data_IF_465161544310
#
_entry.id   IF_465161544310
#
_cell.length_a   1.000
_cell.length_b   1.000
_cell.length_c   1.000
_cell.angle_alpha   90.00
_cell.angle_beta   90.00
_cell.angle_gamma   90.00
#
_symmetry.space_group_name_H-M   'P 1'
#
loop_
_entity.id
_entity.type
_entity.pdbx_description
1 polymer ?
#
# COMPACT_ATOMS: atom_id res chain seq x y z
N UNK A 1 17.16 -1.40 3.11
CA UNK A 1 15.64 -1.04 3.13
C UNK A 1 15.95 -0.53 4.86
N UNK A 2 16.00 -0.52 5.43
CA UNK A 2 16.06 1.00 6.80
C UNK A 2 16.29 1.69 6.49
N UNK A 3 17.06 2.39 5.66
CA UNK A 3 17.47 3.86 5.49
C UNK A 3 15.88 4.28 4.55
N UNK A 4 15.41 3.91 3.89
CA UNK A 4 14.50 4.06 3.30
C UNK A 4 12.94 4.81 4.11
N UNK A 5 13.37 4.36 4.94
CA UNK A 5 11.72 4.79 6.40
C UNK A 5 12.20 5.92 6.53
N UNK A 6 13.39 6.26 7.30
CA UNK A 6 13.58 7.05 7.68
C UNK A 6 13.56 8.56 6.70
N UNK A 7 14.24 8.49 5.32
CA UNK A 7 13.12 9.71 4.99
C UNK A 7 11.82 10.06 4.34
N UNK A 8 10.66 9.26 4.86
CA UNK A 8 9.39 9.22 4.75
C UNK A 8 9.12 10.14 5.84
N UNK A 9 9.58 9.86 7.15
CA UNK A 9 8.82 10.42 8.72
C UNK A 9 9.00 12.07 7.86
N UNK A 10 9.66 13.05 7.51
CA UNK A 10 10.03 13.91 6.76
C UNK A 10 8.85 14.57 6.37
N UNK A 11 8.23 13.69 5.69
CA UNK A 11 6.65 14.29 4.22
C UNK A 11 5.61 13.77 5.31
N UNK A 12 5.50 13.65 6.39
CA UNK A 12 4.35 14.24 6.83
C UNK A 12 4.45 15.32 8.48
N UNK A 13 4.83 16.25 8.05
CA UNK A 13 4.37 17.55 9.25
C UNK A 13 2.57 17.56 9.51
N UNK A 14 2.66 16.47 10.23
CA UNK A 14 1.54 16.45 10.85
C UNK A 14 1.54 17.38 11.95
N UNK A 15 1.04 18.64 11.81
CA UNK A 15 0.76 20.38 12.61
C UNK A 15 0.23 19.32 13.46
N UNK A 16 1.06 19.83 15.32
CA UNK A 16 0.32 19.00 16.07
C UNK A 16 -0.97 20.09 16.97
N UNK A 17 -1.65 20.55 15.60
CA UNK A 17 -3.05 21.16 15.74
C UNK A 17 -3.89 19.98 16.16
N UNK A 18 -4.57 20.05 17.51
CA UNK A 18 -5.05 19.30 17.99
C UNK A 18 -6.74 19.09 17.42
N UNK A 19 -7.67 19.09 16.58
CA UNK A 19 -8.97 19.13 15.82
C UNK A 19 -8.07 17.75 15.43
N UNK A 20 -9.36 17.00 15.53
CA UNK A 20 -9.88 15.70 15.94
C UNK A 20 -10.44 15.52 14.64
N UNK A 21 -11.03 16.24 14.18
CA UNK A 21 -11.58 16.07 12.51
C UNK A 21 -10.67 15.81 11.26
N UNK A 22 -9.55 16.19 11.32
CA UNK A 22 -8.11 16.02 10.36
C UNK A 22 -7.85 14.34 10.59
N UNK A 23 -8.16 13.64 11.76
CA UNK A 23 -7.28 12.01 11.92
C UNK A 23 -7.92 11.31 10.53
N UNK A 24 -9.03 11.54 10.09
CA UNK A 24 -9.42 10.55 9.35
C UNK A 24 -9.67 11.00 8.01
N UNK A 25 -8.68 12.28 7.34
CA UNK A 25 -8.98 12.54 6.21
C UNK A 25 -8.74 11.21 4.83
N UNK A 26 -9.10 11.09 4.05
CA UNK A 26 -9.06 10.17 2.90
C UNK A 26 -7.73 10.71 2.07
N UNK A 27 -6.93 9.78 2.10
CA UNK A 27 -5.48 10.13 2.03
C UNK A 27 -5.60 10.56 -0.34
N UNK A 28 -5.49 11.80 -0.14
CA UNK A 28 -5.91 12.23 -1.49
C UNK A 28 -4.86 11.69 -2.99
N UNK A 29 -4.22 10.68 -2.69
CA UNK A 29 -3.19 9.99 -3.37
C UNK A 29 -3.74 8.79 -4.17
N UNK A 30 -4.55 8.05 -3.64
CA UNK A 30 -5.02 7.16 -3.91
C UNK A 30 -6.26 7.00 -5.01
N UNK A 31 -7.00 6.24 -6.10
CA UNK A 31 -7.97 6.11 -6.64
C UNK A 31 -8.83 6.15 -5.64
N UNK A 32 -10.37 6.37 -5.96
CA UNK A 32 -11.85 6.23 -5.58
C UNK A 32 -12.06 4.90 -4.66
N UNK A 33 -11.70 3.92 -5.55
CA UNK A 33 -12.02 2.45 -4.84
C UNK A 33 -10.78 2.28 -3.83
N UNK A 34 -9.78 2.69 -4.34
CA UNK A 34 -8.81 2.36 -2.46
C UNK A 34 -9.18 2.73 -1.53
N UNK A 35 -9.28 4.29 -1.56
CA UNK A 35 -9.46 4.87 -0.73
C UNK A 35 -10.88 4.05 0.09
N UNK A 36 -11.54 3.63 -0.36
CA UNK A 36 -12.81 3.16 0.32
C UNK A 36 -12.24 1.47 0.81
N UNK A 37 -11.09 1.18 0.18
CA UNK A 37 -10.90 0.31 1.23
C UNK A 37 -9.60 1.05 2.23
N UNK A 38 -9.39 1.63 2.56
CA UNK A 38 -8.17 2.47 3.19
C UNK A 38 -9.45 3.01 4.46
N UNK A 39 -10.45 4.46 4.00
CA UNK A 39 -11.34 4.41 4.96
C UNK A 39 -11.95 3.66 5.71
N UNK A 40 -12.10 2.34 5.07
CA UNK A 40 -13.07 0.91 5.82
C UNK A 40 -12.02 0.41 7.05
N UNK A 41 -11.41 0.49 6.64
CA UNK A 41 -10.14 0.36 7.97
C UNK A 41 -9.74 1.50 8.92
N UNK A 42 -9.61 2.32 8.40
CA UNK A 42 -9.85 4.31 9.49
C UNK A 42 -11.19 3.86 10.00
N UNK A 43 -11.65 3.50 10.17
CA UNK A 43 -13.35 3.82 10.86
C UNK A 43 -13.16 2.31 11.93
N UNK A 44 -12.60 1.91 11.68
CA UNK A 44 -11.99 0.81 12.64
C UNK A 44 -11.83 1.14 13.98
N UNK A 45 -9.69 1.89 13.63
CA UNK A 45 -9.22 2.67 14.44
C UNK A 45 -10.30 4.09 15.43
N UNK A 46 -10.93 4.56 14.34
CA UNK A 46 -11.84 5.64 14.59
C UNK A 46 -12.55 5.14 15.92
N UNK A 47 -13.29 4.05 15.59
CA UNK A 47 -14.24 3.27 17.01
C UNK A 47 -13.61 3.02 17.88
N UNK A 48 -12.37 2.46 17.83
CA UNK A 48 -11.46 2.33 18.91
C UNK A 48 -10.72 3.38 20.04
N UNK A 49 -10.64 4.37 19.26
CA UNK A 49 -10.16 6.27 19.64
C UNK A 49 -11.22 6.59 20.53
N UNK A 50 -12.50 6.62 19.82
CA UNK A 50 -13.44 7.22 20.42
C UNK A 50 -13.71 6.27 21.82
N UNK A 51 -13.92 5.10 21.67
CA UNK A 51 -14.02 4.61 23.28
C UNK A 51 -12.83 4.69 24.01
N UNK A 52 -11.86 4.94 23.80
CA UNK A 52 -10.61 4.88 24.79
C UNK A 52 -10.45 6.23 24.93
N UNK A 53 -10.77 7.12 24.28
CA UNK A 53 -10.17 8.67 24.62
C UNK A 53 -11.01 9.28 25.83
N UNK A 54 -12.33 8.65 26.13
CA UNK A 54 -13.21 8.72 27.59
C UNK A 54 -12.68 7.95 28.58
N UNK A 55 -11.76 7.17 28.72
CA UNK A 55 -11.26 6.33 29.22
C UNK A 55 -9.94 6.85 30.75
N UNK A 56 -10.81 6.65 31.42
CA UNK A 56 -9.19 6.60 32.53
C UNK A 56 -8.09 5.98 32.28
N UNK A 57 -7.00 6.53 32.36
CA UNK A 57 -5.62 5.84 32.84
C UNK A 57 -5.57 4.72 33.47
N UNK A 58 -6.40 4.25 34.56
CA UNK A 58 -6.52 2.92 35.09
C UNK A 58 -7.44 2.02 33.95
N UNK A 59 -8.36 2.60 33.74
CA UNK A 59 -9.49 2.16 32.41
C UNK A 59 -8.56 1.55 31.34
N UNK A 60 -8.01 2.48 30.37
CA UNK A 60 -6.56 1.74 29.83
C UNK A 60 -6.14 0.60 30.01
N UNK A 61 -5.07 0.57 31.33
CA UNK A 61 -4.54 -0.41 31.59
C UNK A 61 -4.94 -1.72 31.78
N UNK A 62 -6.24 -1.63 32.23
CA UNK A 62 -6.98 -2.96 32.56
C UNK A 62 -7.62 -3.54 30.95
N UNK A 63 -8.64 -2.70 30.22
CA UNK A 63 -9.20 -2.77 29.35
C UNK A 63 -8.14 -3.11 27.67
N UNK A 64 -6.88 -2.31 27.29
CA UNK A 64 -6.71 -2.26 26.51
C UNK A 64 -6.04 -3.68 25.52
N UNK A 65 -5.75 -4.63 26.25
CA UNK A 65 -5.71 -5.43 25.65
C UNK A 65 -6.50 -6.27 24.68
N UNK A 66 -7.87 -6.61 25.75
CA UNK A 66 -8.90 -7.07 24.73
C UNK A 66 -9.59 -5.92 23.37
N UNK A 67 -9.32 -4.88 23.55
CA UNK A 67 -10.02 -3.62 22.86
C UNK A 67 -8.86 -3.92 21.63
N UNK A 68 -7.68 -3.76 21.58
CA UNK A 68 -7.18 -4.00 20.65
C UNK A 68 -6.36 -4.65 19.81
N UNK A 69 -6.79 -5.97 20.91
CA UNK A 69 -6.76 -7.70 20.44
C UNK A 69 -8.23 -7.91 19.17
N UNK A 70 -9.55 -7.38 19.79
CA UNK A 70 -10.58 -7.56 18.80
C UNK A 70 -10.08 -6.38 17.70
N UNK A 71 -9.36 -5.78 17.50
CA UNK A 71 -9.29 -4.73 16.65
C UNK A 71 -8.57 -5.27 15.48
N UNK A 72 -7.44 -5.74 16.17
CA UNK A 72 -6.69 -6.40 15.51
C UNK A 72 -6.98 -7.47 14.32
N UNK A 73 -8.13 -8.75 14.88
CA UNK A 73 -8.54 -9.28 14.28
C UNK A 73 -10.11 -8.78 13.05
N UNK A 74 -10.92 -7.31 13.88
CA UNK A 74 -11.59 -7.17 12.75
C UNK A 74 -10.72 -6.36 11.55
N UNK A 75 -9.44 -5.54 11.96
CA UNK A 75 -8.51 -4.71 10.95
C UNK A 75 -8.13 -5.81 9.93
N UNK A 76 -8.03 -6.72 10.20
CA UNK A 76 -6.96 -7.98 9.46
C UNK A 76 -7.86 -8.61 8.41
N UNK A 77 -9.43 -8.63 8.90
CA UNK A 77 -10.59 -9.54 8.38
C UNK A 77 -11.22 -8.25 7.16
N UNK A 78 -11.53 -7.27 7.33
CA UNK A 78 -11.68 -6.31 6.59
C UNK A 78 -10.61 -5.82 5.14
N UNK A 79 -9.51 -5.61 6.22
CA UNK A 79 -8.69 -5.37 5.16
C UNK A 79 -8.63 -6.56 4.22
N UNK A 80 -8.26 -7.32 4.07
CA UNK A 80 -8.23 -9.00 3.52
C UNK A 80 -9.09 -8.94 2.51
N UNK A 81 -10.56 -8.42 2.75
CA UNK A 81 -11.58 -8.95 2.20
C UNK A 81 -12.28 -7.82 1.49
N UNK A 82 -11.78 -6.51 1.83
CA UNK A 82 -11.86 -5.31 0.91
C UNK A 82 -11.08 -5.34 -0.12
N UNK A 83 -9.47 -5.56 -0.10
CA UNK A 83 -8.79 -5.75 -0.94
C UNK A 83 -9.18 -6.52 -1.95
N UNK A 84 -9.18 -7.96 -1.71
CA UNK A 84 -9.54 -9.15 -2.60
C UNK A 84 -10.64 -8.28 -3.59
N UNK A 85 -11.84 -7.79 -2.99
CA UNK A 85 -13.10 -7.59 -3.60
C UNK A 85 -13.06 -6.37 -4.36
N UNK A 86 -11.97 -5.43 -3.98
CA UNK A 86 -11.46 -4.11 -5.35
C UNK A 86 -10.94 -4.67 -6.01
N UNK A 87 -9.92 -5.32 -6.17
CA UNK A 87 -9.02 -6.15 -7.06
C UNK A 87 -9.62 -7.00 -7.79
N UNK A 88 -10.99 -8.03 -7.58
CA UNK A 88 -11.81 -8.32 -8.52
C UNK A 88 -12.99 -7.47 -9.22
N UNK A 89 -13.65 -6.21 -8.35
CA UNK A 89 -14.53 -5.59 -9.09
C UNK A 89 -13.52 -4.46 -10.12
N UNK A 90 -12.09 -4.36 -10.11
CA UNK A 90 -11.65 -3.41 -10.76
C UNK A 90 -11.46 -4.04 -12.25
N UNK A 91 -11.27 -5.64 -12.32
CA UNK A 91 -10.83 -6.73 -13.34
C UNK A 91 -11.52 -7.17 -13.64
N UNK A 92 -13.35 -6.91 -13.53
CA UNK A 92 -14.41 -7.67 -13.63
C UNK A 92 -14.85 -7.59 -15.43
N UNK A 93 -14.99 -6.46 -15.28
CA UNK A 93 -14.96 -5.95 -17.23
C UNK A 93 -14.17 -6.78 -18.06
N UNK A 94 -13.01 -6.08 -18.05
CA UNK A 94 -11.59 -6.88 -18.65
C UNK A 94 -11.86 -8.17 -18.65
N UNK A 95 -12.27 -9.39 -17.73
CA UNK A 95 -12.12 -10.67 -17.05
C UNK A 95 -12.88 -11.23 -18.22
N UNK A 96 -14.16 -10.62 -18.38
CA UNK A 96 -15.48 -10.56 -19.04
C UNK A 96 -15.53 -10.84 -20.51
N UNK A 97 -14.66 -9.54 -20.93
CA UNK A 97 -14.49 -8.96 -22.23
C UNK A 97 -13.83 -10.02 -22.69
N UNK A 98 -12.72 -10.15 -22.10
CA UNK A 98 -11.19 -11.94 -22.92
C UNK A 98 -12.20 -12.61 -22.33
N UNK A 99 -12.51 -13.08 -21.80
CA UNK A 99 -12.87 -14.60 -20.94
C UNK A 99 -11.90 -15.01 -20.02
N UNK A 100 -11.36 -14.34 -19.41
CA UNK A 100 -10.28 -14.81 -18.57
C UNK A 100 -10.67 -15.56 -17.85
N UNK A 101 -10.32 -16.60 -17.22
CA UNK A 101 -10.91 -17.38 -15.92
C UNK A 101 -10.33 -16.92 -14.68
N UNK A 102 -11.04 -17.01 -13.65
CA UNK A 102 -11.30 -16.10 -12.39
C UNK A 102 -9.69 -16.33 -11.77
N UNK A 103 -9.13 -17.37 -12.12
CA UNK A 103 -8.34 -18.30 -11.34
C UNK A 103 -6.87 -17.23 -11.67
N UNK A 104 -6.79 -16.37 -12.48
CA UNK A 104 -5.72 -15.21 -13.29
C UNK A 104 -6.20 -13.68 -12.38
N UNK A 105 -7.33 -13.85 -11.82
CA UNK A 105 -7.53 -12.68 -11.14
C UNK A 105 -7.71 -12.87 -9.58
N UNK A 106 -7.59 -14.20 -9.32
CA UNK A 106 -8.00 -14.79 -7.97
C UNK A 106 -6.80 -14.44 -6.96
N UNK A 107 -7.89 -13.91 -5.62
CA UNK A 107 -6.79 -13.79 -4.92
C UNK A 107 -5.51 -14.07 -4.79
N UNK A 108 -4.62 -13.76 -4.21
CA UNK A 108 -2.87 -13.95 -4.17
C UNK A 108 -2.66 -14.09 -2.43
N UNK A 109 -3.59 -15.60 -2.14
CA UNK A 109 -3.09 -16.02 -0.61
C UNK A 109 -2.11 -16.26 -0.25
N UNK A 110 -1.02 -15.87 -0.71
CA UNK A 110 0.05 -15.34 -0.29
C UNK A 110 0.51 -14.64 0.63
N UNK A 111 -0.20 -13.36 0.13
CA UNK A 111 0.10 -12.14 0.41
C UNK A 111 -0.66 -12.38 1.83
N UNK A 112 -1.41 -13.09 2.56
CA UNK A 112 -2.59 -12.79 3.60
C UNK A 112 -1.83 -13.30 4.41
N UNK A 113 -1.01 -13.97 4.99
CA UNK A 113 0.15 -13.95 6.22
C UNK A 113 0.55 -12.57 5.77
N UNK A 114 1.24 -11.51 5.24
CA UNK A 114 1.93 -10.29 5.32
C UNK A 114 1.14 -9.27 6.04
N UNK A 115 -0.25 -9.22 5.52
CA UNK A 115 -1.28 -8.71 5.45
C UNK A 115 -1.15 -8.65 7.19
N UNK A 116 -1.85 -9.82 7.33
CA UNK A 116 -1.50 -10.14 8.75
C UNK A 116 -0.95 -9.81 10.08
N UNK A 117 0.25 -10.25 9.64
CA UNK A 117 1.79 -9.93 10.66
C UNK A 117 2.13 -8.39 10.65
N UNK A 118 1.68 -7.53 9.33
CA UNK A 118 1.77 -6.31 9.54
C UNK A 118 1.31 -5.24 10.27
N UNK A 119 -0.21 -5.96 10.00
CA UNK A 119 -1.64 -5.37 11.49
C UNK A 119 -1.32 -5.80 12.41
N UNK A 120 -0.74 -6.94 12.34
CA UNK A 120 -0.78 -7.57 14.27
C UNK A 120 0.56 -6.58 14.80
N UNK A 121 1.57 -6.28 13.88
CA UNK A 121 2.54 -5.71 15.05
C UNK A 121 1.69 -4.14 14.65
N UNK A 122 1.17 -3.65 13.95
CA UNK A 122 0.87 -2.12 14.04
C UNK A 122 0.17 -2.00 15.68
N UNK A 123 -0.89 -3.38 15.72
CA UNK A 123 -1.76 -3.55 16.81
C UNK A 123 -0.85 -3.70 17.86
N UNK A 124 0.11 -4.32 18.09
CA UNK A 124 1.02 -4.79 19.16
C UNK A 124 2.03 -3.36 19.98
N UNK A 125 1.60 -2.44 18.74
CA UNK A 125 2.72 -1.64 19.09
C UNK A 125 1.41 -0.66 19.42
N UNK A 126 0.75 -0.52 19.07
CA UNK A 126 -0.51 1.00 19.53
C UNK A 126 -0.34 0.20 21.32
N UNK A 127 -1.12 -1.14 20.95
CA UNK A 127 -1.53 -1.43 22.66
C UNK A 127 0.04 -1.31 23.81
N UNK A 128 1.01 -1.75 23.01
CA UNK A 128 2.16 -1.00 24.12
C UNK A 128 2.44 0.34 24.26
N UNK A 129 2.15 1.21 23.48
CA UNK A 129 2.48 2.56 23.57
C UNK A 129 1.05 2.84 24.38
N UNK A 130 -0.12 2.48 24.42
CA UNK A 130 -1.33 2.96 25.25
C UNK A 130 -0.76 2.30 26.59
N UNK A 131 -0.37 1.33 26.83
CA UNK A 131 0.07 0.36 28.01
C UNK A 131 0.97 1.65 28.84
N UNK A 132 2.04 1.62 28.20
CA UNK A 132 2.84 2.88 28.39
C UNK A 132 2.45 4.00 29.49
N UNK A 133 1.89 4.64 28.40
CA UNK A 133 1.03 5.86 28.47
C UNK A 133 0.35 6.07 29.52
N UNK A 134 -0.59 5.03 30.03
CA UNK A 134 -1.51 5.14 30.89
C UNK A 134 -0.49 4.22 32.14
N UNK A 135 0.01 3.53 32.39
CA UNK A 135 0.84 3.22 33.61
C UNK A 135 1.50 4.63 33.97
N UNK A 136 1.56 5.29 33.22
CA UNK A 136 2.95 6.84 33.54
C UNK A 136 1.86 7.60 34.06
N UNK A 137 0.47 7.36 33.29
CA UNK A 137 -0.40 8.57 34.14
C UNK A 137 -1.36 8.17 35.21
N UNK A 138 -1.57 7.02 35.65
CA UNK A 138 -1.76 6.41 36.65
C UNK A 138 -1.22 6.81 37.88
N UNK A 139 -0.14 6.67 37.37
CA UNK A 139 0.81 6.57 38.76
C UNK A 139 1.72 8.37 39.33
N UNK A 140 0.96 9.20 38.53
CA UNK A 140 1.72 10.62 38.33
C UNK A 140 0.09 11.41 38.52
N UNK A 141 -0.70 11.26 38.65
CA UNK A 141 -2.15 11.61 39.31
C UNK A 141 -2.48 12.76 38.30
N UNK A 142 -2.15 12.71 37.21
CA UNK A 142 -2.60 14.19 36.17
C UNK A 142 -3.34 13.91 34.80
N UNK A 143 -4.68 12.92 35.18
CA UNK A 143 -5.60 13.62 34.55
C UNK A 143 -5.79 14.16 33.10
N UNK A 144 -5.66 15.42 33.44
CA UNK A 144 -5.76 16.06 32.13
C UNK A 144 -5.19 16.12 31.48
N UNK A 145 -4.24 15.74 31.61
CA UNK A 145 -2.70 15.35 30.38
C UNK A 145 -3.11 14.34 29.51
N UNK A 146 -3.90 13.24 29.95
CA UNK A 146 -3.47 11.93 29.36
C UNK A 146 -4.47 11.82 28.11
N UNK A 147 -3.36 12.15 26.60
CA UNK A 147 -4.05 12.59 25.53
C UNK A 147 -3.52 11.19 25.05
N UNK A 148 -4.61 10.36 24.10
CA UNK A 148 -3.86 9.06 23.49
C UNK A 148 -4.28 9.34 21.99
N UNK A 149 -4.43 10.81 21.56
CA UNK A 149 -4.78 11.26 20.33
C UNK A 149 -3.40 11.03 19.18
N UNK A 150 -2.25 11.28 19.77
CA UNK A 150 -1.16 10.87 19.17
C UNK A 150 -0.98 9.37 18.87
N UNK A 151 -0.96 8.74 19.66
CA UNK A 151 -0.95 7.14 19.02
C UNK A 151 -1.45 6.55 18.04
N UNK A 152 -3.05 7.15 18.03
CA UNK A 152 -3.97 6.71 17.27
C UNK A 152 -3.31 7.45 15.70
N UNK A 153 -2.64 8.26 16.03
CA UNK A 153 -2.64 9.10 14.63
C UNK A 153 -1.63 8.74 13.87
N UNK A 154 -0.27 8.08 14.42
CA UNK A 154 0.61 6.88 13.92
C UNK A 154 -0.13 5.74 13.37
N UNK A 155 -1.23 5.12 14.65
CA UNK A 155 -1.35 3.90 14.06
C UNK A 155 -2.33 3.79 12.71
N UNK A 156 -2.91 5.30 12.48
CA UNK A 156 -3.62 5.25 11.38
C UNK A 156 -2.84 5.62 10.12
N UNK A 157 -1.93 6.30 10.55
CA UNK A 157 -1.19 6.92 9.01
C UNK A 157 0.24 5.20 8.45
N UNK A 158 0.43 4.19 10.04
CA UNK A 158 0.63 3.17 8.98
C UNK A 158 -0.17 1.65 8.94
N UNK A 159 -1.91 2.19 9.17
CA UNK A 159 -2.95 1.63 8.75
C UNK A 159 -3.29 1.93 7.16
N UNK A 160 -2.75 3.28 6.69
CA UNK A 160 -2.77 3.57 5.36
C UNK A 160 -1.53 2.99 4.68
N UNK A 161 -0.44 2.46 5.21
CA UNK A 161 0.77 1.92 4.35
C UNK A 161 0.48 0.83 4.25
N UNK A 162 0.13 -0.09 4.97
CA UNK A 162 0.15 -1.22 5.09
C UNK A 162 -1.49 -1.58 3.93
N UNK A 163 -2.23 -0.99 4.26
CA UNK A 163 -3.33 -1.24 3.53
C UNK A 163 -3.14 -1.08 1.99
N UNK A 164 -2.86 0.35 1.60
CA UNK A 164 -2.36 1.20 0.77
C UNK A 164 -1.74 0.11 -0.08
N UNK A 165 -0.27 -0.20 0.35
CA UNK A 165 0.61 -0.69 -0.28
C UNK A 165 0.53 -2.22 -1.22
N UNK A 166 -0.69 -2.84 0.04
CA UNK A 166 -0.68 -4.57 -0.29
C UNK A 166 -1.94 -4.52 -1.45
N UNK A 167 -3.14 -3.10 -1.50
CA UNK A 167 -4.04 -3.27 -2.70
C UNK A 167 -2.98 -3.04 -3.51
N UNK A 168 -2.15 -2.03 -3.90
CA UNK A 168 -1.45 -1.49 -4.70
C UNK A 168 -0.78 -2.71 -5.44
N UNK A 169 -0.27 -3.86 -4.88
CA UNK A 169 0.36 -4.88 -4.95
C UNK A 169 -0.21 -5.54 -5.59
N UNK A 170 -1.40 -5.78 -5.07
CA UNK A 170 -2.63 -7.15 -5.54
C UNK A 170 -2.93 -6.59 -6.81
N UNK A 171 -3.27 -5.19 -7.03
CA UNK A 171 -4.05 -5.03 -8.20
C UNK A 171 -2.27 -5.26 -9.29
N UNK A 172 -1.43 -4.50 -9.38
CA UNK A 172 -0.18 -5.07 -9.92
C UNK A 172 0.10 -6.37 -10.27
N UNK A 173 -0.24 -6.98 -9.49
CA UNK A 173 0.19 -8.69 -9.61
C UNK A 173 -1.14 -9.39 -10.52
N UNK A 174 -2.15 -9.25 -10.37
CA UNK A 174 -3.32 -9.16 -10.49
C UNK A 174 -3.25 -8.83 -12.78
N UNK A 175 -2.89 -7.54 -12.72
CA UNK A 175 -2.41 -7.41 -14.00
C UNK A 175 -1.82 -7.52 -14.34
N UNK A 176 -0.68 -7.99 -14.00
CA UNK A 176 0.48 -8.96 -15.10
C UNK A 176 -0.13 -10.16 -14.89
N UNK A 177 -0.73 -11.09 -13.93
CA UNK A 177 -1.35 -12.23 -14.37
C UNK A 177 -2.35 -12.25 -15.84
N UNK A 178 -3.21 -11.00 -15.83
CA UNK A 178 -4.27 -10.91 -17.10
C UNK A 178 -3.00 -10.74 -18.58
N UNK A 179 -2.11 -9.74 -18.06
CA UNK A 179 -1.39 -9.36 -19.70
C UNK A 179 -0.79 -10.67 -19.77
N UNK A 180 -0.25 -11.27 -19.28
CA UNK A 180 0.43 -12.73 -19.57
C UNK A 180 -0.49 -13.54 -20.52
N UNK A 181 -1.62 -13.28 -19.46
CA UNK A 181 -2.91 -13.97 -20.37
C UNK A 181 -3.25 -14.19 -21.49
N UNK A 182 -3.61 -12.35 -21.84
CA UNK A 182 -3.72 -11.66 -23.11
C UNK A 182 -2.70 -11.80 -23.85
N UNK A 183 -1.58 -11.30 -23.96
CA UNK A 183 -0.46 -11.16 -24.65
C UNK A 183 0.55 -12.27 -24.65
N UNK A 184 0.67 -13.17 -23.78
CA UNK A 184 1.20 -13.86 -23.62
C UNK A 184 2.60 -14.06 -22.73
N UNK A 185 3.29 -15.02 -22.19
CA UNK A 185 4.68 -14.79 -21.21
C UNK A 185 5.43 -14.16 -22.11
N UNK A 186 5.71 -14.57 -23.10
CA UNK A 186 6.95 -13.46 -24.09
C UNK A 186 6.91 -12.42 -24.43
N UNK A 187 5.59 -11.61 -23.91
CA UNK A 187 5.54 -10.06 -24.44
C UNK A 187 6.38 -9.67 -23.56
N UNK A 188 6.91 -8.55 -24.18
CA UNK A 188 8.04 -7.28 -23.70
C UNK A 188 7.43 -6.52 -23.11
N UNK A 189 8.15 -5.31 -21.92
CA UNK A 189 7.06 -4.35 -21.15
C UNK A 189 8.06 -3.52 -21.15
N UNK A 190 7.77 -1.75 -21.08
CA UNK A 190 8.26 -1.27 -20.72
C UNK A 190 8.06 -0.69 -19.11
N UNK A 191 9.09 -0.09 -18.63
CA UNK A 191 8.86 0.44 -17.31
C UNK A 191 8.75 1.84 -17.08
N UNK A 192 7.20 2.30 -17.33
CA UNK A 192 7.08 3.90 -17.53
C UNK A 192 7.10 4.41 -15.83
N UNK A 193 7.40 5.60 -15.67
CA UNK A 193 7.60 6.10 -14.42
C UNK A 193 6.42 7.52 -14.74
N UNK A 194 5.83 8.06 -13.53
CA UNK A 194 4.94 9.28 -13.73
C UNK A 194 6.11 10.39 -14.33
N UNK A 195 6.82 9.87 -14.63
CA UNK A 195 8.27 11.23 -14.99
C UNK A 195 7.80 13.30 -14.32
N UNK A 196 7.85 12.89 -13.06
CA UNK A 196 7.60 14.15 -12.12
C UNK A 196 8.94 13.99 -11.26
N UNK A 197 9.33 14.57 -10.44
CA UNK A 197 10.34 15.39 -9.19
C UNK A 197 10.03 13.72 -8.00
N UNK A 198 9.04 13.39 -7.63
CA UNK A 198 8.79 12.28 -6.84
C UNK A 198 9.06 11.15 -7.39
N UNK A 199 9.44 10.36 -8.56
CA UNK A 199 10.12 9.63 -8.90
C UNK A 199 11.33 9.28 -8.51
N UNK A 200 11.26 7.85 -7.63
CA UNK A 200 12.33 7.73 -6.94
C UNK A 200 13.18 7.08 -7.66
N UNK A 201 14.44 7.24 -7.59
CA UNK A 201 15.70 6.51 -7.99
C UNK A 201 16.06 5.08 -8.38
N UNK A 202 14.90 4.71 -7.76
CA UNK A 202 15.02 2.80 -7.91
C UNK A 202 13.95 3.00 -9.35
N UNK A 203 12.83 3.89 -9.29
CA UNK A 203 12.26 3.61 -10.76
C UNK A 203 12.69 4.08 -11.49
N UNK A 204 13.68 4.99 -11.98
CA UNK A 204 14.26 5.76 -13.05
C UNK A 204 15.01 4.69 -13.38
N UNK A 205 15.90 4.19 -12.60
CA UNK A 205 16.57 3.23 -12.98
C UNK A 205 15.77 1.95 -13.45
N UNK A 206 14.36 1.48 -13.00
CA UNK A 206 13.71 0.58 -13.99
C UNK A 206 13.63 1.21 -15.35
N UNK A 207 12.89 2.57 -15.54
CA UNK A 207 12.49 2.86 -16.54
C UNK A 207 13.92 2.81 -17.75
N UNK A 208 15.45 3.28 -17.07
CA UNK A 208 16.48 3.05 -17.71
C UNK A 208 16.81 1.36 -18.48
N UNK A 209 16.24 0.55 -17.91
CA UNK A 209 16.20 -0.88 -18.38
C UNK A 209 15.91 -0.92 -19.90
N UNK A 210 16.04 -2.16 -20.73
CA UNK A 210 15.32 -2.35 -21.81
C UNK A 210 14.46 -3.04 -21.55
N UNK A 211 13.00 -3.40 -22.68
CA UNK A 211 11.99 -3.46 -22.19
C UNK A 211 12.56 -5.04 -21.93
N UNK A 212 11.62 -6.05 -20.79
CA UNK A 212 11.44 -6.79 -20.31
C UNK A 212 10.16 -7.98 -20.25
N UNK A 213 10.48 -9.19 -19.93
CA UNK A 213 8.99 -10.09 -19.60
C UNK A 213 8.51 -9.66 -18.11
N UNK A 214 7.55 -9.98 -18.28
CA UNK A 214 6.77 -9.78 -17.35
C UNK A 214 7.57 -10.14 -15.58
N UNK A 215 7.64 -12.07 -16.05
CA UNK A 215 8.27 -12.35 -15.62
C UNK A 215 9.78 -11.71 -14.85
N UNK A 216 10.37 -11.16 -15.43
CA UNK A 216 11.73 -10.48 -15.20
C UNK A 216 11.91 -8.84 -14.64
N UNK A 217 10.50 -8.33 -14.61
CA UNK A 217 10.49 -7.33 -13.84
C UNK A 217 9.97 -6.78 -12.72
N UNK A 218 10.98 -6.55 -11.28
CA UNK A 218 10.14 -6.80 -10.40
C UNK A 218 8.67 -6.00 -9.85
N UNK A 219 7.47 -6.26 -8.93
CA UNK A 219 6.75 -5.24 -8.50
C UNK A 219 7.26 -4.17 -8.14
N UNK A 220 6.30 -2.65 -8.28
CA UNK A 220 6.36 -1.78 -7.70
C UNK A 220 6.64 -1.50 -6.87
N UNK A 221 7.18 -0.68 -5.81
CA UNK A 221 7.46 -0.50 -4.36
C UNK A 221 5.97 0.04 -3.95
N UNK A 222 5.67 0.10 -2.58
CA UNK A 222 4.68 0.99 -1.76
C UNK A 222 4.57 2.40 -2.17
N UNK A 223 3.42 2.75 -2.58
CA UNK A 223 3.49 4.18 -3.28
C UNK A 223 3.51 4.15 -4.87
N UNK A 224 3.81 2.99 -5.27
CA UNK A 224 4.05 3.26 -6.67
C UNK A 224 3.62 3.69 -7.66
N UNK A 225 3.92 4.65 -8.50
CA UNK A 225 2.64 5.86 -9.78
C UNK A 225 3.06 4.91 -11.04
N UNK A 226 4.31 3.98 -11.18
CA UNK A 226 4.64 3.43 -12.06
C UNK A 226 3.95 2.66 -12.99
N UNK A 227 4.06 2.51 -14.38
CA UNK A 227 3.20 1.54 -15.04
C UNK A 227 3.94 0.71 -16.19
N UNK A 228 3.45 -0.78 -16.47
CA UNK A 228 4.14 -1.86 -17.48
C UNK A 228 3.34 -1.01 -18.97
N UNK A 229 3.66 -0.65 -19.98
CA UNK A 229 3.47 -0.67 -21.15
C UNK A 229 3.66 -1.88 -22.22
N UNK A 230 2.88 -2.58 -22.73
CA UNK A 230 3.49 -3.25 -23.63
C UNK A 230 4.20 -2.89 -24.72
N UNK A 231 5.34 -3.76 -25.13
CA UNK A 231 5.75 -3.02 -26.48
C UNK A 231 4.68 -3.55 -27.57
N UNK A 232 4.36 -3.26 -28.70
CA UNK A 232 3.35 -3.33 -29.58
C UNK A 232 4.11 -3.24 -31.09
N UNK A 233 5.20 -2.73 -31.47
CA UNK A 233 5.53 -3.35 -32.37
C UNK A 233 7.04 -4.26 -32.21
N UNK A 234 7.22 -4.49 -33.43
CA UNK A 234 8.27 -6.03 -33.57
C UNK A 234 9.32 -4.76 -34.07
N UNK A 235 10.66 -4.58 -33.59
CA UNK A 235 11.32 -3.60 -33.64
C UNK A 235 12.27 -4.97 -34.38
N UNK A 236 13.38 -3.80 -35.21
CA UNK A 236 14.41 -4.53 -35.58
C UNK A 236 15.65 -5.40 -34.96
N UNK A 237 16.12 -6.23 -35.48
CA UNK A 237 17.00 -6.84 -34.77
C UNK A 237 18.41 -6.29 -34.27
N UNK A 238 18.42 -5.04 -35.36
CA UNK A 238 19.06 -3.83 -34.99
C UNK A 238 19.16 -2.84 -33.26
N UNK A 239 17.58 -2.73 -33.28
CA UNK A 239 17.36 -2.47 -32.02
C UNK A 239 17.36 -3.37 -31.11
N UNK A 240 17.31 -4.82 -30.85
CA UNK A 240 17.58 -5.48 -29.64
C UNK A 240 19.33 -5.65 -29.81
N UNK A 241 20.07 -5.11 -29.84
CA UNK A 241 21.59 -5.36 -30.27
C UNK A 241 21.79 -4.13 -29.46
N UNK A 242 21.15 -2.96 -30.20
CA UNK A 242 21.62 -1.62 -29.15
C UNK A 242 21.22 -1.59 -27.71
N UNK A 243 20.03 -2.13 -27.93
CA UNK A 243 19.83 -2.55 -26.54
C UNK A 243 20.30 -3.14 -25.34
N UNK A 244 20.50 -4.30 -25.87
CA UNK A 244 22.12 -5.29 -25.40
C UNK A 244 23.41 -4.09 -25.22
N UNK A 245 23.74 -3.27 -25.87
CA UNK A 245 24.97 -2.64 -25.75
C UNK A 245 24.77 -1.35 -24.95
N UNK A 246 23.42 -1.56 -24.27
CA UNK A 246 23.15 -0.26 -22.88
C UNK A 246 23.04 0.85 -24.02
N UNK A 247 22.49 1.18 -25.35
CA UNK A 247 22.28 2.30 -25.74
C UNK A 247 20.97 2.76 -25.40
N UNK A 248 20.58 4.00 -25.11
CA UNK A 248 19.43 4.69 -24.45
C UNK A 248 18.16 4.36 -25.28
N UNK A 249 16.74 4.74 -24.95
CA UNK A 249 15.40 5.01 -25.21
C UNK A 249 15.68 6.35 -26.19
N UNK A 250 16.19 7.19 -26.51
CA UNK A 250 16.05 8.53 -27.09
C UNK A 250 15.50 8.46 -28.24
N UNK A 251 16.01 7.03 -28.81
CA UNK A 251 16.11 6.74 -30.48
C UNK A 251 15.01 5.77 -30.86
N UNK A 252 14.22 5.24 -29.89
CA UNK A 252 13.34 4.38 -29.92
C UNK A 252 12.43 4.76 -31.00
N UNK A 253 11.57 5.53 -31.40
CA UNK A 253 10.99 5.54 -32.06
C UNK A 253 11.49 5.53 -33.90
N UNK A 254 12.81 6.11 -33.86
CA UNK A 254 13.43 5.79 -35.13
C UNK A 254 13.32 4.29 -35.55
N UNK A 255 12.91 2.69 -34.84
CA UNK A 255 13.58 1.51 -35.16
C UNK A 255 12.05 1.15 -35.04
N UNK A 256 10.90 1.72 -34.76
CA UNK A 256 9.52 1.38 -35.05
C UNK A 256 9.11 0.64 -36.52
N UNK A 257 9.00 -0.44 -36.89
CA UNK A 257 8.54 -0.63 -38.02
C UNK A 257 6.99 -0.74 -38.22
#
# INVERSE_FOLDING_TARGET
MVKQIEEFEDYYNLDEDDDDSDLFLSPTYYEIDEQIVIVACLLLLQQRYLVMKSMTPQRVVDEVDEIIDSLNVELSSTALDKIDSTVYTFFDKIMREYNIPDKYVAQDTSMYPIVKESINTLCTQLKGELKQKAMFFKDNMSNNEFNILPNFKRAVQRAIDIVGSNLIYSKEKSKRNVDEFVYGSDKLYYWLTANDDKVCAWCRLQESLPPRRLSEIPLDHPHGRCELEPVDYTYSDEYYVMLARGEYRDGIEAFRE
#
